data_IF_623677822252
#
_entry.id   IF_623677822252
#
_cell.length_a   1.000
_cell.length_b   1.000
_cell.length_c   1.000
_cell.angle_alpha   90.00
_cell.angle_beta   90.00
_cell.angle_gamma   90.00
#
_symmetry.space_group_name_H-M   'P 1'
#
loop_
_entity.id
_entity.type
_entity.pdbx_description
1 polymer ?
#
# COMPACT_ATOMS: atom_id res chain seq x y z
N UNK A 1 26.73 53.30 -34.03
CA UNK A 1 25.20 53.12 -34.65
C UNK A 1 24.80 51.58 -34.22
N UNK A 2 24.29 51.15 -33.43
CA UNK A 2 23.03 51.27 -32.68
C UNK A 2 21.85 50.11 -32.91
N UNK A 3 21.76 49.45 -31.82
CA UNK A 3 20.10 48.47 -32.25
C UNK A 3 20.00 47.23 -32.91
N UNK A 4 19.73 46.53 -32.48
CA UNK A 4 18.69 46.29 -32.05
C UNK A 4 18.77 45.11 -30.86
N UNK A 5 18.15 44.99 -29.99
CA UNK A 5 17.85 44.16 -29.07
C UNK A 5 16.82 42.72 -29.33
N UNK A 6 17.35 41.30 -29.17
CA UNK A 6 16.16 40.64 -28.67
C UNK A 6 16.21 39.82 -27.62
N UNK A 7 15.83 40.47 -26.47
CA UNK A 7 15.57 39.67 -25.27
C UNK A 7 14.77 38.50 -25.05
N UNK A 8 15.45 37.62 -24.90
CA UNK A 8 14.53 36.28 -25.20
C UNK A 8 14.12 36.04 -23.71
N UNK A 9 12.89 36.75 -23.50
CA UNK A 9 12.11 36.46 -22.03
C UNK A 9 11.79 35.48 -21.68
N UNK A 10 12.40 34.93 -20.01
CA UNK A 10 12.18 34.60 -19.41
C UNK A 10 10.51 34.20 -18.83
N UNK A 11 10.19 32.69 -19.42
CA UNK A 11 8.31 32.36 -19.20
C UNK A 11 9.08 31.67 -18.10
N UNK A 12 9.36 32.63 -16.81
CA UNK A 12 8.87 31.71 -15.38
C UNK A 12 7.86 31.19 -14.97
N UNK A 13 7.16 30.07 -15.93
CA UNK A 13 5.12 29.91 -15.37
C UNK A 13 5.62 29.92 -13.96
N UNK A 14 5.18 30.68 -12.99
CA UNK A 14 4.46 30.66 -11.94
C UNK A 14 3.82 30.04 -11.70
N UNK A 15 4.10 28.50 -11.28
CA UNK A 15 3.14 27.89 -10.67
C UNK A 15 3.13 28.73 -9.22
N UNK A 16 1.98 28.93 -9.35
CA UNK A 16 1.38 29.88 -7.89
C UNK A 16 0.59 28.43 -7.10
N UNK A 17 1.01 27.28 -6.93
CA UNK A 17 0.92 26.65 -5.59
C UNK A 17 1.25 27.18 -5.00
N UNK A 18 1.12 26.88 -3.41
CA UNK A 18 1.81 27.28 -2.20
C UNK A 18 2.77 25.92 -1.61
N UNK A 19 4.52 26.82 -2.15
CA UNK A 19 5.54 26.34 -2.45
C UNK A 19 5.88 25.51 -1.07
N UNK A 20 5.68 24.62 -0.51
CA UNK A 20 5.72 23.63 0.69
C UNK A 20 6.90 22.82 0.09
N UNK A 21 8.11 23.68 1.09
CA UNK A 21 9.18 23.40 0.84
C UNK A 21 9.68 22.20 1.69
N UNK A 22 9.78 21.01 1.15
CA UNK A 22 10.33 19.52 2.04
C UNK A 22 10.79 18.51 0.91
N UNK A 23 11.92 18.35 0.91
CA UNK A 23 12.50 17.15 -0.10
C UNK A 23 11.67 15.79 1.01
N UNK A 24 11.97 15.79 2.20
CA UNK A 24 11.73 14.69 2.89
C UNK A 24 9.76 14.32 2.82
N UNK A 25 9.19 15.10 2.77
CA UNK A 25 7.54 14.74 2.21
C UNK A 25 7.53 14.12 1.17
N UNK A 26 7.81 14.79 0.31
CA UNK A 26 7.73 13.79 -1.38
C UNK A 26 8.33 12.68 -1.39
N UNK A 27 9.38 12.52 -0.64
CA UNK A 27 10.54 11.09 -0.43
C UNK A 27 9.51 10.01 0.28
N UNK A 28 9.00 10.51 1.52
CA UNK A 28 8.27 9.72 2.03
C UNK A 28 7.07 9.36 1.58
N UNK A 29 5.99 9.80 0.69
CA UNK A 29 4.81 9.86 0.08
C UNK A 29 5.51 8.82 -1.35
N UNK A 30 6.07 9.18 -1.73
CA UNK A 30 7.04 8.41 -2.92
C UNK A 30 6.81 6.80 -2.70
N UNK A 31 7.53 6.71 -1.23
CA UNK A 31 7.76 5.28 -0.64
C UNK A 31 6.62 4.71 0.03
N UNK A 32 5.26 5.54 0.30
CA UNK A 32 3.88 5.30 0.51
C UNK A 32 3.26 4.75 -0.73
N UNK A 33 3.31 5.07 -1.93
CA UNK A 33 2.83 4.57 -3.15
C UNK A 33 3.20 3.56 -3.87
N UNK A 34 4.94 3.52 -3.66
CA UNK A 34 5.72 2.19 -3.44
C UNK A 34 5.37 1.05 -2.51
N UNK A 35 5.22 1.29 -1.56
CA UNK A 35 4.51 0.35 -0.46
C UNK A 35 3.36 -0.41 -1.04
N UNK A 36 2.45 0.61 -1.22
CA UNK A 36 0.89 -0.06 -1.46
C UNK A 36 1.25 -0.78 -2.66
N UNK A 37 1.79 -0.67 -4.05
CA UNK A 37 1.97 -1.50 -5.01
C UNK A 37 2.40 -2.49 -5.00
N UNK A 38 3.62 -2.50 -3.70
CA UNK A 38 4.69 -3.78 -3.72
C UNK A 38 3.81 -5.03 -3.02
N UNK A 39 2.88 -4.58 -2.17
CA UNK A 39 1.71 -5.20 -1.18
C UNK A 39 0.68 -5.81 -2.09
N UNK A 40 0.70 -5.26 -3.20
CA UNK A 40 -1.00 -5.27 -4.33
C UNK A 40 -0.15 -6.98 -5.37
N UNK A 41 1.66 -6.43 -5.52
CA UNK A 41 2.16 -7.23 -5.90
C UNK A 41 2.28 -8.24 -5.14
N UNK A 42 2.55 -8.58 -4.47
CA UNK A 42 3.00 -9.41 -3.74
C UNK A 42 2.00 -10.50 -3.25
N UNK A 43 0.89 -10.00 -3.20
CA UNK A 43 -0.95 -10.51 -2.59
C UNK A 43 -1.14 -11.01 -3.86
N UNK A 44 -1.14 -10.71 -4.88
CA UNK A 44 -1.01 -11.36 -6.34
C UNK A 44 -0.19 -12.75 -6.62
N UNK A 45 1.11 -12.44 -6.14
CA UNK A 45 1.57 -13.70 -5.83
C UNK A 45 1.15 -14.34 -5.16
N UNK A 46 1.20 -14.31 -3.98
CA UNK A 46 0.48 -15.45 -2.97
C UNK A 46 -1.07 -16.28 -3.65
N UNK A 47 -1.61 -15.29 -4.08
CA UNK A 47 -2.82 -15.51 -4.31
C UNK A 47 -3.00 -17.10 -5.44
N UNK A 48 -1.98 -16.29 -6.70
CA UNK A 48 -1.34 -17.58 -7.79
C UNK A 48 -0.86 -19.08 -7.26
N UNK A 49 0.09 -18.86 -6.04
CA UNK A 49 0.74 -19.94 -5.35
C UNK A 49 -0.23 -20.55 -5.02
N UNK A 50 -1.09 -19.85 -4.21
CA UNK A 50 -2.26 -20.99 -3.50
C UNK A 50 -3.49 -21.70 -4.42
N UNK A 51 -3.74 -21.09 -5.28
CA UNK A 51 -5.02 -21.06 -6.37
C UNK A 51 -4.48 -22.38 -6.98
N UNK A 52 -3.44 -22.63 -7.49
CA UNK A 52 -2.68 -23.55 -8.48
C UNK A 52 -2.74 -24.84 -7.29
N UNK A 53 -2.78 -25.14 -5.81
CA UNK A 53 -2.68 -25.76 -4.98
C UNK A 53 -4.10 -26.70 -5.01
N UNK A 54 -5.42 -26.17 -5.71
CA UNK A 54 -6.29 -26.96 -5.13
C UNK A 54 -7.13 -26.74 -3.89
N UNK A 55 -6.25 -26.76 -3.00
CA UNK A 55 -6.77 -26.95 -1.17
C UNK A 55 -6.95 -25.29 -0.62
N UNK A 56 -6.42 -24.33 -1.28
CA UNK A 56 -6.41 -22.98 -0.86
C UNK A 56 -7.01 -21.84 -1.34
N UNK A 57 -8.52 -22.25 -1.45
CA UNK A 57 -8.82 -20.93 -2.70
C UNK A 57 -9.61 -20.05 -2.27
N UNK A 58 -10.30 -20.19 -0.84
CA UNK A 58 -10.73 -19.14 -0.13
C UNK A 58 -9.31 -18.28 0.20
N UNK A 59 -8.34 -18.77 0.45
CA UNK A 59 -7.13 -18.31 0.74
C UNK A 59 -6.53 -17.23 -0.44
N UNK A 60 -6.78 -17.92 -1.85
CA UNK A 60 -6.45 -17.39 -2.93
C UNK A 60 -7.25 -16.40 -3.50
N UNK A 61 -8.65 -16.49 -3.03
CA UNK A 61 -9.62 -15.25 -2.99
C UNK A 61 -9.23 -14.42 -2.22
N UNK A 62 -8.91 -14.26 -1.18
CA UNK A 62 -8.40 -13.54 0.18
C UNK A 62 -7.47 -12.56 -0.70
N UNK A 63 -6.15 -12.97 -1.34
CA UNK A 63 -5.29 -12.18 -1.50
C UNK A 63 -5.32 -11.94 -2.66
N UNK A 64 -5.92 -12.38 -3.96
CA UNK A 64 -6.78 -11.86 -4.60
C UNK A 64 -7.58 -10.48 -5.19
N UNK A 65 -8.44 -10.31 -3.80
CA UNK A 65 -9.26 -9.18 -3.56
C UNK A 65 -8.10 -8.57 -2.67
N UNK A 66 -7.65 -8.70 -1.76
CA UNK A 66 -6.43 -8.09 -1.25
C UNK A 66 -5.59 -7.04 -2.32
N UNK A 67 -4.76 -7.87 -2.54
CA UNK A 67 -4.15 -7.34 -4.10
C UNK A 67 -4.74 -6.20 -5.05
N UNK A 68 -5.90 -6.30 -4.93
CA UNK A 68 -6.62 -5.13 -5.94
C UNK A 68 -7.48 -3.96 -4.80
N UNK A 69 -7.00 -4.22 -3.40
CA UNK A 69 -7.60 -3.09 -2.68
C UNK A 69 -6.16 -2.06 -2.52
N UNK A 70 -5.11 -3.00 -2.73
CA UNK A 70 -3.42 -2.13 -2.16
C UNK A 70 -3.70 -1.46 -3.48
N UNK A 71 -3.72 -1.96 -4.50
CA UNK A 71 -3.53 -1.54 -5.79
C UNK A 71 -4.33 0.17 -5.94
N UNK A 72 -5.58 -0.20 -5.19
CA UNK A 72 -6.79 1.11 -5.22
C UNK A 72 -6.39 2.16 -4.52
N UNK A 73 -5.32 1.63 -3.24
CA UNK A 73 -4.83 2.50 -2.13
C UNK A 73 -3.89 3.24 -2.85
N UNK A 74 -2.99 2.38 -3.61
CA UNK A 74 -1.80 3.44 -4.53
C UNK A 74 -2.74 4.56 -5.58
N UNK A 75 -3.60 4.12 -6.05
CA UNK A 75 -4.29 4.66 -7.46
C UNK A 75 -4.54 6.48 -6.49
N UNK A 76 -5.88 6.00 -5.16
CA UNK A 76 -6.07 6.56 -4.02
C UNK A 76 -4.85 8.20 -4.17
N UNK A 77 -3.69 7.70 -3.58
CA UNK A 77 -2.42 8.56 -3.10
C UNK A 77 -2.28 9.45 -4.91
N UNK A 78 -2.01 8.76 -5.45
CA UNK A 78 -1.55 9.20 -6.73
C UNK A 78 -2.80 9.97 -7.28
N UNK A 79 -4.03 10.27 -7.01
CA UNK A 79 -5.70 10.89 -7.67
C UNK A 79 -4.68 11.99 -6.25
N UNK A 80 -4.88 12.06 -5.31
CA UNK A 80 -4.53 13.04 -4.42
C UNK A 80 -3.53 14.04 -4.71
N UNK A 81 -2.66 13.32 -5.06
CA UNK A 81 -1.12 14.26 -5.52
C UNK A 81 -2.04 14.92 -6.81
N UNK A 82 -2.49 14.16 -7.76
CA UNK A 82 -3.01 14.60 -9.12
C UNK A 82 -3.67 15.81 -9.21
N UNK A 83 -4.71 15.93 -8.04
CA UNK A 83 -5.64 16.79 -8.00
C UNK A 83 -4.73 18.05 -7.53
N UNK A 84 -3.24 17.91 -6.91
CA UNK A 84 -3.21 19.06 -6.41
C UNK A 84 -1.72 19.68 -7.52
N UNK A 85 -1.43 19.36 -8.47
CA UNK A 85 -0.51 18.92 -9.32
C UNK A 85 0.46 18.94 -8.89
N UNK A 86 0.81 17.83 -7.87
CA UNK A 86 2.20 17.49 -7.35
C UNK A 86 2.69 16.03 -8.31
N UNK A 87 4.20 16.54 -8.86
CA UNK A 87 4.49 14.87 -9.43
C UNK A 87 5.23 14.30 -8.62
N UNK A 88 5.15 12.78 -8.70
CA UNK A 88 5.82 11.90 -8.26
C UNK A 88 7.02 10.73 -9.12
N UNK A 89 7.54 10.56 -8.42
CA UNK A 89 8.77 9.74 -9.08
C UNK A 89 9.05 8.10 -8.82
N UNK A 90 8.71 7.17 -9.48
CA UNK A 90 8.64 5.88 -9.46
C UNK A 90 9.37 5.10 -10.26
N UNK A 91 10.51 4.10 -9.86
CA UNK A 91 11.74 3.43 -10.58
C UNK A 91 11.14 2.06 -10.08
N UNK A 92 11.71 1.11 -9.58
CA UNK A 92 11.29 -0.44 -9.49
C UNK A 92 10.47 -0.77 -8.31
N UNK A 93 9.21 -1.64 -8.55
CA UNK A 93 8.50 -2.23 -7.59
C UNK A 93 8.44 -3.63 -7.58
N UNK A 94 9.56 -3.83 -6.97
CA UNK A 94 10.02 -5.42 -7.35
C UNK A 94 9.73 -6.45 -5.94
N UNK A 95 8.86 -7.37 -6.23
CA UNK A 95 9.05 -8.01 -5.44
C UNK A 95 10.64 -8.96 -4.77
N UNK A 96 10.81 -9.64 -3.64
CA UNK A 96 12.35 -10.18 -3.35
C UNK A 96 11.83 -11.71 -3.83
N UNK A 97 12.93 -12.13 -4.15
CA UNK A 97 12.92 -13.62 -4.59
C UNK A 97 12.82 -14.79 -3.65
N UNK A 98 12.77 -14.10 -2.49
CA UNK A 98 12.26 -14.69 -1.06
C UNK A 98 10.26 -14.84 -1.15
N UNK A 99 10.06 -13.34 -1.14
CA UNK A 99 8.37 -13.68 -1.49
C UNK A 99 8.28 -14.18 -3.02
N UNK A 100 8.82 -14.11 -4.03
CA UNK A 100 8.68 -14.70 -4.82
C UNK A 100 8.68 -16.27 -5.13
N UNK A 101 9.46 -16.97 -4.18
CA UNK A 101 9.63 -18.35 -3.67
C UNK A 101 8.94 -18.70 -2.59
N UNK A 102 8.03 -18.06 -1.98
CA UNK A 102 7.62 -18.62 -0.88
C UNK A 102 6.27 -19.43 -1.13
N UNK A 103 6.44 -20.93 -0.53
CA UNK A 103 5.41 -22.18 -0.27
C UNK A 103 4.28 -21.64 0.77
N UNK A 104 4.98 -21.80 1.84
CA UNK A 104 4.31 -21.96 3.30
C UNK A 104 3.47 -20.75 3.95
N UNK A 105 2.09 -21.30 3.85
CA UNK A 105 0.97 -20.48 3.82
C UNK A 105 0.71 -19.99 5.27
N UNK A 106 1.43 -20.33 6.08
CA UNK A 106 1.70 -19.41 7.52
C UNK A 106 2.50 -17.95 7.12
N UNK A 107 3.81 -18.69 6.71
CA UNK A 107 5.21 -17.24 6.04
C UNK A 107 4.48 -16.92 5.70
N UNK A 108 3.19 -16.65 4.30
CA UNK A 108 2.30 -16.17 3.62
C UNK A 108 1.59 -15.14 4.76
N UNK A 109 1.45 -15.75 5.41
CA UNK A 109 0.35 -14.59 5.84
C UNK A 109 1.09 -13.97 7.21
N UNK A 110 2.07 -14.61 7.73
CA UNK A 110 3.38 -13.49 8.76
C UNK A 110 3.61 -12.35 7.91
N UNK A 111 4.27 -12.78 6.68
CA UNK A 111 4.79 -11.66 5.96
C UNK A 111 3.66 -10.61 5.36
N UNK A 112 2.55 -10.96 5.17
CA UNK A 112 1.65 -10.48 4.47
C UNK A 112 0.97 -9.06 5.76
N UNK A 113 0.81 -9.71 7.24
CA UNK A 113 1.00 -8.92 8.42
C UNK A 113 1.71 -8.40 8.37
N UNK A 114 3.13 -8.34 8.56
CA UNK A 114 4.08 -7.19 8.60
C UNK A 114 4.11 -6.73 7.88
N UNK A 115 3.56 -6.71 6.07
CA UNK A 115 3.38 -5.74 5.26
C UNK A 115 2.77 -4.32 5.75
N UNK A 116 1.47 -5.15 6.14
CA UNK A 116 0.40 -3.90 6.90
C UNK A 116 0.95 -3.03 7.93
N UNK A 117 1.86 -3.85 8.78
CA UNK A 117 2.22 -2.59 9.63
C UNK A 117 3.26 -1.82 9.24
N UNK A 118 4.37 -2.31 8.21
CA UNK A 118 4.78 -1.26 7.42
C UNK A 118 4.12 -0.39 7.09
N UNK A 119 3.09 -0.25 6.28
CA UNK A 119 2.34 0.58 5.36
C UNK A 119 1.67 1.79 6.75
N UNK A 120 0.85 1.20 7.40
CA UNK A 120 1.07 1.80 8.44
C UNK A 120 1.61 2.82 9.18
N UNK A 121 3.05 2.06 9.55
CA UNK A 121 3.64 2.71 9.73
C UNK A 121 4.25 3.86 9.15
N UNK A 122 4.44 3.54 7.54
CA UNK A 122 5.18 4.67 6.49
C UNK A 122 3.81 5.73 6.15
N UNK A 123 2.72 5.46 6.50
CA UNK A 123 1.90 6.65 6.84
C UNK A 123 1.84 7.49 7.78
N UNK A 124 1.80 7.05 9.15
CA UNK A 124 2.56 7.56 10.14
C UNK A 124 3.76 8.53 9.75
N UNK A 125 4.60 8.78 9.24
CA UNK A 125 5.32 9.19 8.56
C UNK A 125 5.40 10.17 7.42
N UNK A 126 4.39 9.76 6.65
CA UNK A 126 3.74 10.48 5.98
C UNK A 126 3.23 11.88 6.80
N UNK A 127 2.11 11.09 7.38
CA UNK A 127 1.55 12.51 8.30
C UNK A 127 1.91 13.07 9.20
N UNK A 128 3.29 12.28 9.67
CA UNK A 128 4.15 13.60 10.49
C UNK A 128 5.05 14.43 9.74
N UNK A 129 5.63 13.73 8.55
CA UNK A 129 6.21 15.08 7.54
C UNK A 129 5.36 16.11 7.27
N UNK A 130 4.00 15.44 6.60
CA UNK A 130 3.34 16.14 6.05
C UNK A 130 2.83 17.52 6.71
N UNK A 131 2.99 17.52 8.44
CA UNK A 131 2.61 18.10 9.50
C UNK A 131 3.68 19.48 9.51
N UNK A 132 4.73 18.52 9.75
CA UNK A 132 6.17 19.61 9.65
C UNK A 132 6.18 20.75 8.38
N UNK A 133 5.98 20.22 7.32
CA UNK A 133 5.74 21.12 6.27
C UNK A 133 4.60 22.02 6.46
N UNK A 134 3.48 22.02 6.94
CA UNK A 134 2.35 22.82 7.37
C UNK A 134 1.05 22.01 5.91
N UNK A 135 1.41 21.18 5.40
CA UNK A 135 0.93 20.59 4.11
C UNK A 135 -0.74 19.78 4.87
N UNK A 136 -1.69 20.65 5.95
CA UNK A 136 -2.36 20.24 6.36
C UNK A 136 -3.55 19.32 5.46
N UNK A 137 -3.57 19.54 4.45
CA UNK A 137 -4.49 18.72 3.49
C UNK A 137 -4.28 17.51 3.19
N UNK A 138 -2.44 17.21 3.09
CA UNK A 138 -2.39 15.51 3.13
C UNK A 138 -2.52 15.23 4.36
N UNK A 139 -2.31 15.85 5.09
CA UNK A 139 -2.76 15.30 6.50
C UNK A 139 -3.74 15.00 7.10
N UNK A 140 -4.80 15.19 6.34
CA UNK A 140 -6.56 15.28 6.94
C UNK A 140 -6.41 14.51 5.80
N UNK A 141 -5.91 13.81 4.84
CA UNK A 141 -6.33 13.14 3.68
C UNK A 141 -5.48 11.59 4.10
N UNK A 142 -4.52 11.53 4.73
CA UNK A 142 -4.19 10.30 5.50
C UNK A 142 -4.45 9.66 6.96
N UNK A 143 -4.85 10.81 7.67
CA UNK A 143 -5.31 10.66 8.39
C UNK A 143 -7.17 10.00 8.49
N UNK A 144 -8.34 10.84 7.09
CA UNK A 144 -9.58 10.38 7.15
C UNK A 144 -9.66 9.06 6.45
N UNK A 145 -9.10 8.68 5.20
CA UNK A 145 -8.92 8.40 4.07
C UNK A 145 -7.96 6.59 4.62
N UNK A 146 -6.76 7.21 5.19
CA UNK A 146 -5.33 6.11 4.81
C UNK A 146 -5.69 4.96 5.80
N UNK A 147 -5.40 6.28 7.25
CA UNK A 147 -5.29 5.48 8.43
C UNK A 147 -6.41 4.34 8.92
N UNK A 148 -8.02 5.19 8.66
CA UNK A 148 -9.05 4.74 8.98
C UNK A 148 -9.11 3.23 8.55
N UNK A 149 -8.43 3.02 7.17
CA UNK A 149 -8.88 1.50 6.86
C UNK A 149 -7.40 0.72 6.91
N UNK A 150 -6.48 1.26 7.20
CA UNK A 150 -5.10 -0.02 7.56
C UNK A 150 -5.17 0.35 9.08
N UNK A 151 -5.93 0.98 10.07
CA UNK A 151 -6.32 0.37 11.38
C UNK A 151 -6.65 -0.75 11.44
N UNK A 152 -7.95 -1.08 10.68
CA UNK A 152 -8.48 -1.93 10.43
C UNK A 152 -8.23 -3.38 9.69
N UNK A 153 -7.53 -2.65 8.82
CA UNK A 153 -6.70 -3.99 8.01
C UNK A 153 -5.04 -4.61 9.09
N UNK A 154 -4.42 -3.76 9.66
CA UNK A 154 -3.63 -4.33 10.24
C UNK A 154 -4.52 -5.37 11.33
N UNK A 155 -5.37 -5.02 12.05
CA UNK A 155 -5.96 -5.75 13.15
C UNK A 155 -6.67 -7.03 12.56
N UNK A 156 -7.17 -6.92 11.33
CA UNK A 156 -7.57 -8.56 10.97
C UNK A 156 -6.59 -8.89 10.76
N UNK A 157 -5.42 -8.84 9.85
CA UNK A 157 -4.40 -9.69 9.38
C UNK A 157 -3.71 -9.88 10.95
N UNK A 158 -3.35 -9.13 11.87
CA UNK A 158 -3.20 -9.97 13.56
C UNK A 158 -3.75 -11.14 13.73
N UNK A 159 -5.39 -10.83 14.05
CA UNK A 159 -6.53 -12.09 14.29
C UNK A 159 -6.30 -13.10 13.44
N UNK A 160 -6.40 -12.90 12.08
CA UNK A 160 -6.28 -13.94 11.17
C UNK A 160 -4.69 -14.79 11.53
N UNK A 161 -3.65 -14.12 11.41
CA UNK A 161 -1.97 -14.58 11.72
C UNK A 161 -2.32 -15.87 13.03
N UNK A 162 -2.83 -15.01 14.44
CA UNK A 162 -3.18 -16.07 15.83
C UNK A 162 -4.45 -17.05 15.33
N UNK A 163 -5.04 -16.92 14.58
CA UNK A 163 -5.77 -18.23 14.10
C UNK A 163 -5.48 -19.30 13.80
N UNK A 164 -4.35 -18.65 12.50
CA UNK A 164 -3.39 -19.88 11.78
C UNK A 164 -2.55 -20.52 12.99
N UNK A 165 -1.79 -19.71 13.66
CA UNK A 165 -0.85 -20.36 14.43
C UNK A 165 -1.24 -20.73 16.06
N UNK A 166 -2.42 -20.77 16.40
CA UNK A 166 -3.14 -21.53 17.42
C UNK A 166 -2.94 -23.09 17.22
N UNK A 167 -2.62 -23.54 16.12
CA UNK A 167 -2.33 -24.63 15.18
C UNK A 167 -1.24 -25.69 15.68
N UNK A 168 -0.41 -25.73 17.07
CA UNK A 168 0.22 -26.79 16.58
C UNK A 168 0.10 -28.20 16.51
N UNK A 169 -1.43 -28.64 17.24
CA UNK A 169 -1.46 -30.47 17.44
C UNK A 169 -2.15 -30.93 16.39
N UNK A 170 -3.37 -29.92 15.93
CA UNK A 170 -4.38 -30.37 14.47
C UNK A 170 -4.61 -29.83 13.53
N UNK A 171 -3.78 -29.55 12.56
CA UNK A 171 -3.92 -27.97 11.67
C UNK A 171 -4.70 -28.34 10.99
N UNK A 172 -5.50 -29.08 9.91
CA UNK A 172 -6.33 -29.55 8.36
C UNK A 172 -7.35 -29.23 8.92
N UNK A 173 -8.06 -29.42 9.72
CA UNK A 173 -9.71 -29.19 9.80
C UNK A 173 -10.17 -27.52 9.95
N UNK A 174 -9.05 -26.77 10.90
CA UNK A 174 -9.33 -25.61 11.50
C UNK A 174 -8.56 -24.46 9.68
N UNK A 175 -7.51 -24.65 9.27
CA UNK A 175 -7.25 -24.60 7.94
C UNK A 175 -8.15 -24.67 6.96
N UNK A 176 -9.20 -25.91 7.03
CA UNK A 176 -10.21 -25.82 6.06
C UNK A 176 -11.28 -24.88 6.56
N UNK A 177 -11.49 -24.74 8.18
CA UNK A 177 -12.70 -23.93 8.19
C UNK A 177 -12.34 -22.58 7.70
N UNK A 178 -11.29 -22.04 8.24
CA UNK A 178 -11.10 -20.68 8.31
C UNK A 178 -10.91 -20.44 6.23
N UNK A 179 -10.32 -21.55 5.13
CA UNK A 179 -10.44 -21.31 4.10
C UNK A 179 -11.96 -20.88 3.48
N UNK A 180 -12.73 -22.04 3.79
CA UNK A 180 -14.26 -22.17 3.65
C UNK A 180 -14.82 -20.52 3.86
N UNK A 181 -14.40 -20.15 5.45
CA UNK A 181 -14.56 -18.13 5.69
C UNK A 181 -14.15 -17.97 4.81
N UNK A 182 -12.92 -17.51 4.76
CA UNK A 182 -12.34 -16.47 3.23
C UNK A 182 -13.41 -16.68 1.83
N UNK A 183 -13.27 -17.73 1.82
CA UNK A 183 -14.43 -17.94 0.40
C UNK A 183 -15.94 -17.76 0.86
N UNK A 184 -16.22 -17.99 1.22
CA UNK A 184 -17.68 -16.79 1.51
C UNK A 184 -17.27 -15.37 1.88
N UNK A 185 -16.73 -14.73 2.67
CA UNK A 185 -16.70 -13.71 2.87
C UNK A 185 -16.23 -12.71 1.36
N UNK A 186 -17.11 -11.71 1.16
CA UNK A 186 -16.85 -10.65 0.26
C UNK A 186 -15.89 -9.41 1.12
N UNK A 187 -14.41 -9.50 0.76
CA UNK A 187 -13.52 -8.57 1.25
C UNK A 187 -14.33 -6.91 1.04
N UNK A 188 -15.18 -6.72 1.89
CA UNK A 188 -14.63 -5.04 2.25
C UNK A 188 -14.24 -5.21 3.73
N UNK A 189 -12.59 -4.78 3.22
CA UNK A 189 -12.21 -4.24 4.82
C UNK A 189 -13.26 -2.87 5.17
N UNK A 190 -13.89 -3.54 6.72
CA UNK A 190 -15.04 -2.47 7.04
C UNK A 190 -14.24 -0.71 7.03
#
# INVERSE_FOLDING_TARGET
MVSSSMFINTISILFFLPFIFGNSLKYVYENQVQKEFLASNTYLTFAHRLATRGVYQGFAKFFFDSAEEERDHGKKLLDFYNVRNRELLFYDIKITDEVASMHDLTKMIQTAEQMERQVYDNLIEVRLAANNDKDYPTVHFIEQTMLEEQTTAVKYMHDLLKRIERNSDNSTILLQMIDQDLRKKQLKKP
#
